data_IF_242584280744
#
_entry.id   IF_242584280744
#
_cell.length_a   1.000
_cell.length_b   1.000
_cell.length_c   1.000
_cell.angle_alpha   90.00
_cell.angle_beta   90.00
_cell.angle_gamma   90.00
#
_symmetry.space_group_name_H-M   'P 1'
#
loop_
_entity.id
_entity.type
_entity.pdbx_description
1 polymer ?
#
# COMPACT_ATOMS: atom_id res chain seq x y z
N UNK A 1 -2.04 -14.18 4.03
CA UNK A 1 -0.44 -14.41 4.16
C UNK A 1 0.06 -15.08 5.30
N UNK A 2 0.64 -16.12 4.77
CA UNK A 2 1.97 -16.70 5.62
C UNK A 2 2.38 -15.37 6.48
N UNK A 3 3.25 -16.11 7.25
CA UNK A 3 4.63 -15.49 7.68
C UNK A 3 5.87 -14.99 6.74
N UNK A 4 6.17 -16.44 6.34
CA UNK A 4 7.30 -16.16 4.87
C UNK A 4 6.79 -14.89 3.54
N UNK A 5 5.54 -15.45 3.74
CA UNK A 5 4.93 -14.47 2.22
C UNK A 5 4.63 -13.24 3.12
N UNK A 6 4.40 -12.34 3.97
CA UNK A 6 4.67 -11.48 4.25
C UNK A 6 6.69 -10.87 4.63
N UNK A 7 7.27 -11.68 5.05
CA UNK A 7 8.42 -11.20 4.70
C UNK A 7 9.05 -10.87 3.48
N UNK A 8 8.59 -11.85 2.53
CA UNK A 8 9.18 -11.54 1.00
C UNK A 8 8.59 -10.13 0.64
N UNK A 9 7.46 -10.09 0.99
CA UNK A 9 6.70 -8.88 0.28
C UNK A 9 8.01 -7.74 0.95
N UNK A 10 8.00 -7.86 2.64
CA UNK A 10 9.08 -6.99 2.82
C UNK A 10 9.71 -6.62 1.64
N UNK A 11 10.76 -7.79 1.88
CA UNK A 11 11.75 -7.49 1.11
C UNK A 11 12.11 -7.19 -0.12
N UNK A 12 10.86 -7.21 -0.87
CA UNK A 12 10.56 -7.02 -2.28
C UNK A 12 10.68 -5.65 -2.35
N UNK A 13 9.45 -5.20 -1.10
CA UNK A 13 9.19 -3.69 -1.35
C UNK A 13 10.78 -2.70 -0.19
N UNK A 14 11.51 -3.61 0.03
CA UNK A 14 12.86 -2.96 0.55
C UNK A 14 14.14 -3.07 -0.50
N UNK A 15 13.70 -3.77 -1.39
CA UNK A 15 15.02 -4.19 -2.52
C UNK A 15 13.96 -2.09 -3.39
N UNK A 16 12.91 -2.56 -4.04
CA UNK A 16 12.64 -1.11 -4.51
C UNK A 16 12.66 -0.22 -4.12
N UNK A 17 12.45 0.36 -2.98
CA UNK A 17 12.70 1.67 -2.14
C UNK A 17 14.59 1.34 -1.80
N UNK A 18 15.15 0.80 -1.33
CA UNK A 18 16.72 0.90 -1.66
C UNK A 18 16.94 1.16 -2.94
N UNK A 19 16.81 0.64 -3.95
CA UNK A 19 16.86 0.96 -5.33
C UNK A 19 16.76 2.45 -5.82
N UNK A 20 15.44 3.15 -5.38
CA UNK A 20 14.62 4.48 -6.09
C UNK A 20 15.82 4.92 -5.00
N UNK A 21 15.94 5.36 -3.84
CA UNK A 21 16.55 5.98 -2.85
C UNK A 21 18.06 6.36 -3.55
N UNK A 22 19.04 5.24 -3.60
CA UNK A 22 20.18 5.12 -4.22
C UNK A 22 20.25 6.28 -5.38
N UNK A 23 18.88 6.60 -6.48
CA UNK A 23 19.04 6.79 -7.18
C UNK A 23 18.31 8.23 -7.12
N UNK A 24 17.97 8.34 -6.20
CA UNK A 24 17.32 10.38 -5.51
C UNK A 24 16.04 10.07 -6.29
N UNK A 25 15.21 9.03 -6.09
CA UNK A 25 13.63 8.68 -6.85
C UNK A 25 12.80 8.58 -5.98
N UNK A 26 13.08 8.86 -4.28
CA UNK A 26 12.12 8.45 -3.53
C UNK A 26 10.77 9.44 -3.58
N UNK A 27 10.59 10.74 -4.45
CA UNK A 27 9.91 11.41 -4.45
C UNK A 27 8.98 10.55 -5.85
N UNK A 28 9.40 9.50 -6.80
CA UNK A 28 8.59 9.03 -7.82
C UNK A 28 7.76 7.67 -7.98
N UNK A 29 8.08 7.69 -6.83
CA UNK A 29 7.10 6.26 -6.02
C UNK A 29 6.43 6.74 -4.95
N UNK A 30 4.87 6.17 -4.76
CA UNK A 30 4.36 5.60 -3.55
C UNK A 30 3.76 5.13 -3.55
N UNK A 31 3.09 3.86 -2.08
CA UNK A 31 1.86 3.14 -2.20
C UNK A 31 1.07 3.52 -2.45
N UNK A 32 -0.11 2.44 -3.16
CA UNK A 32 -1.30 2.71 -3.85
C UNK A 32 -2.22 1.62 -3.36
N UNK A 33 -3.56 1.76 -3.59
CA UNK A 33 -4.35 0.56 -3.76
C UNK A 33 -4.40 0.01 -2.29
N UNK A 34 -4.48 -1.49 -2.03
CA UNK A 34 -4.86 -2.14 -1.19
C UNK A 34 -3.52 -1.99 0.11
N UNK A 35 -2.37 -1.68 -0.41
CA UNK A 35 -1.16 -1.08 0.01
C UNK A 35 -1.43 -0.15 1.06
N UNK A 36 -1.84 1.03 0.18
CA UNK A 36 -1.70 2.26 0.87
C UNK A 36 -2.73 2.11 1.97
N UNK A 37 -4.53 1.58 1.48
CA UNK A 37 -5.01 1.19 2.71
C UNK A 37 -4.58 0.71 3.66
N UNK A 38 -3.88 -0.58 3.59
CA UNK A 38 -2.97 -1.26 4.85
C UNK A 38 -2.15 0.15 5.68
N UNK A 39 -1.04 0.86 5.07
CA UNK A 39 -0.44 1.36 5.58
C UNK A 39 -1.08 3.23 6.10
N UNK A 40 -2.63 3.38 5.84
CA UNK A 40 -3.46 4.23 6.43
C UNK A 40 -4.28 3.61 7.46
N UNK A 41 -4.78 2.16 7.44
CA UNK A 41 -5.74 1.51 8.38
C UNK A 41 -5.01 1.00 9.43
N UNK A 42 -3.63 0.51 9.09
CA UNK A 42 -3.43 -0.97 10.10
C UNK A 42 -2.19 -0.46 10.81
N UNK A 43 -1.34 0.52 9.80
CA UNK A 43 -0.22 0.49 9.69
C UNK A 43 0.81 -0.94 9.38
N UNK A 44 0.43 -1.51 8.72
CA UNK A 44 1.01 -2.66 7.79
C UNK A 44 0.08 -3.70 7.03
N UNK A 45 0.32 -4.63 6.20
CA UNK A 45 -0.98 -5.14 5.38
C UNK A 45 -2.19 -4.91 5.76
N UNK A 46 -2.81 -5.45 4.95
CA UNK A 46 -4.40 -4.96 5.43
C UNK A 46 -4.70 -7.07 5.99
N UNK A 47 -5.28 -7.14 6.52
CA UNK A 47 -5.35 -8.90 7.06
C UNK A 47 -4.93 -9.87 6.36
N UNK A 48 -6.50 -9.33 5.44
CA UNK A 48 -6.60 -10.83 4.50
C UNK A 48 -6.49 -10.22 3.17
N UNK A 49 -5.27 -9.04 2.30
CA UNK A 49 -4.67 -9.14 1.50
C UNK A 49 -3.79 -10.18 1.15
N UNK A 50 -3.36 -10.22 -0.37
CA UNK A 50 -2.65 -11.71 -1.09
C UNK A 50 -1.51 -10.82 -1.42
N UNK A 51 -1.37 -9.31 -2.40
CA UNK A 51 -0.64 -8.42 -2.65
C UNK A 51 -0.19 -7.12 -1.92
N UNK A 52 0.82 -6.40 -2.77
CA UNK A 52 1.20 -5.19 -2.83
C UNK A 52 1.72 -4.68 -3.93
N UNK A 53 0.81 -3.14 -3.90
CA UNK A 53 1.09 -2.11 -4.59
C UNK A 53 1.68 -1.32 -4.80
N UNK A 54 2.55 -0.27 -5.54
CA UNK A 54 3.54 0.62 -5.70
C UNK A 54 2.93 1.39 -7.14
N UNK A 55 3.49 2.91 -7.07
CA UNK A 55 2.94 3.38 -8.36
C UNK A 55 3.70 4.29 -8.60
N UNK A 56 4.70 4.47 -9.65
CA UNK A 56 6.16 5.25 -10.38
C UNK A 56 6.00 5.82 -11.33
N UNK A 57 6.60 6.85 -11.09
CA UNK A 57 6.64 7.93 -12.58
C UNK A 57 6.75 7.21 -13.71
N UNK A 58 5.83 7.46 -14.81
CA UNK A 58 6.27 6.44 -15.92
C UNK A 58 7.51 7.02 -16.84
N UNK A 59 7.96 8.11 -16.88
CA UNK A 59 8.93 8.26 -16.93
C UNK A 59 10.38 7.92 -16.27
N UNK A 60 10.21 7.33 -15.59
CA UNK A 60 11.13 6.05 -14.92
C UNK A 60 11.19 4.65 -15.51
N UNK A 61 10.08 4.21 -15.87
CA UNK A 61 9.74 2.86 -16.58
C UNK A 61 10.54 2.21 -17.27
N UNK A 62 11.35 2.80 -18.26
CA UNK A 62 12.10 1.66 -19.04
C UNK A 62 13.24 1.68 -17.74
N UNK A 63 13.85 3.13 -17.17
CA UNK A 63 14.97 2.71 -16.61
C UNK A 63 15.20 1.79 -15.65
N UNK A 64 13.96 1.78 -14.67
CA UNK A 64 13.36 0.66 -13.39
C UNK A 64 13.39 -0.53 -14.03
N UNK A 65 12.98 -1.28 -15.30
CA UNK A 65 13.02 -2.35 -16.10
C UNK A 65 13.96 -3.05 -16.06
N UNK A 66 15.04 -1.90 -16.61
CA UNK A 66 16.55 -2.44 -16.49
C UNK A 66 17.19 -2.66 -15.34
N UNK A 67 17.44 -1.80 -14.76
CA UNK A 67 17.32 -2.08 -13.37
C UNK A 67 17.20 -3.10 -12.73
N UNK A 68 16.06 -3.61 -12.63
CA UNK A 68 15.18 -4.96 -11.88
C UNK A 68 15.33 -6.10 -12.68
N UNK A 69 15.67 -5.57 -13.86
CA UNK A 69 16.30 -7.43 -14.95
C UNK A 69 17.44 -7.51 -14.70
N UNK A 70 18.10 -6.35 -14.49
CA UNK A 70 19.74 -6.65 -13.96
C UNK A 70 20.72 -7.08 -12.63
N UNK A 71 19.45 -7.61 -11.87
CA UNK A 71 19.17 -8.14 -10.43
C UNK A 71 18.93 -9.88 -10.86
N UNK A 72 18.69 -10.21 -11.96
CA UNK A 72 19.08 -11.58 -12.28
C UNK A 72 20.31 -12.48 -12.03
N UNK A 73 20.26 -13.49 -11.53
CA UNK A 73 18.93 -14.83 -11.49
C UNK A 73 17.98 -14.45 -9.91
N UNK A 74 18.68 -13.61 -9.34
CA UNK A 74 17.99 -13.89 -7.45
C UNK A 74 16.49 -13.35 -7.66
N UNK A 75 16.33 -12.34 -8.43
CA UNK A 75 15.14 -11.42 -8.90
C UNK A 75 14.85 -11.79 -10.25
N UNK A 76 13.20 -11.65 -10.46
CA UNK A 76 12.95 -11.64 -12.10
C UNK A 76 11.53 -10.42 -12.08
N UNK A 77 11.60 -9.61 -12.98
CA UNK A 77 10.85 -8.85 -13.74
C UNK A 77 10.15 -9.18 -14.89
N UNK A 78 8.84 -9.70 -15.17
CA UNK A 78 7.92 -9.61 -16.29
C UNK A 78 7.21 -7.88 -16.25
N UNK A 79 7.59 -7.55 -17.57
CA UNK A 79 7.03 -6.29 -18.08
C UNK A 79 5.39 -7.12 -18.74
N UNK A 80 4.27 -5.64 -18.01
CA UNK A 80 2.85 -6.12 -18.16
C UNK A 80 1.93 -4.72 -18.27
N UNK A 81 0.99 -4.62 -17.99
CA UNK A 81 0.31 -2.70 -18.02
C UNK A 81 1.26 -2.59 -16.98
N UNK A 82 0.84 -3.83 -15.40
CA UNK A 82 1.41 -3.12 -14.13
C UNK A 82 2.61 -4.32 -13.87
N UNK A 83 4.02 -3.89 -13.77
CA UNK A 83 5.64 -5.01 -14.25
C UNK A 83 5.21 -5.81 -12.75
N UNK A 84 4.97 -7.15 -12.58
CA UNK A 84 5.34 -7.67 -11.66
C UNK A 84 7.10 -8.24 -11.55
N UNK A 85 7.16 -7.45 -10.12
CA UNK A 85 8.44 -7.76 -9.55
C UNK A 85 8.82 -8.75 -8.26
N UNK A 86 9.70 -9.82 -8.70
CA UNK A 86 9.12 -11.34 -7.65
C UNK A 86 10.46 -11.39 -7.59
N UNK A 87 11.13 -12.72 -6.68
CA UNK A 87 12.03 -13.34 -6.58
C UNK A 87 12.33 -14.33 -7.23
N UNK A 88 13.12 -15.15 -7.77
CA UNK A 88 13.83 -16.51 -8.19
C UNK A 88 12.85 -17.18 -8.02
N UNK A 89 11.83 -18.42 -8.66
CA UNK A 89 11.20 -19.20 -8.41
C UNK A 89 11.33 -20.72 -7.58
N UNK A 90 10.95 -20.79 -6.76
CA UNK A 90 11.15 -21.69 -5.79
C UNK A 90 11.12 -23.04 -6.73
N UNK A 91 11.76 -24.17 -7.04
CA UNK A 91 12.13 -25.18 -7.93
C UNK A 91 10.58 -25.76 -7.12
N UNK A 92 10.07 -26.66 -8.01
CA UNK A 92 8.81 -27.81 -8.09
C UNK A 92 9.51 -29.01 -7.20
N UNK A 93 10.51 -29.64 -7.36
CA UNK A 93 11.15 -30.60 -6.32
C UNK A 93 11.23 -30.24 -5.21
N UNK A 94 11.08 -28.58 -5.17
CA UNK A 94 11.64 -28.20 -3.09
C UNK A 94 10.05 -27.10 -3.06
N UNK A 95 8.98 -27.35 -3.61
CA UNK A 95 7.26 -27.15 -3.25
C UNK A 95 6.82 -27.73 -2.22
N UNK A 96 7.34 -28.71 -1.69
CA UNK A 96 6.91 -29.23 -0.67
C UNK A 96 6.77 -28.47 1.28
N UNK A 97 8.11 -27.35 0.40
CA UNK A 97 8.16 -26.25 1.86
C UNK A 97 7.09 -24.98 2.39
N UNK A 98 6.11 -25.49 2.96
CA UNK A 98 5.00 -24.63 2.88
C UNK A 98 5.11 -22.62 2.72
N UNK A 99 6.15 -22.97 3.88
CA UNK A 99 6.25 -21.21 4.39
C UNK A 99 7.74 -20.74 3.98
N UNK A 100 8.28 -20.72 3.12
CA UNK A 100 10.02 -19.75 2.31
C UNK A 100 9.43 -18.59 1.83
N UNK A 101 10.36 -17.55 1.75
CA UNK A 101 10.59 -16.26 1.45
C UNK A 101 11.04 -16.48 -0.16
N UNK A 102 10.04 -17.03 -1.07
CA UNK A 102 10.58 -17.07 -2.32
C UNK A 102 9.05 -17.39 -3.11
N UNK A 103 9.16 -16.45 -4.43
CA UNK A 103 8.05 -16.65 -5.61
C UNK A 103 7.85 -17.93 -5.86
N UNK A 104 6.61 -18.16 -6.53
CA UNK A 104 6.25 -20.04 -7.08
C UNK A 104 5.56 -19.51 -8.18
N UNK A 105 5.69 -20.50 -9.12
CA UNK A 105 5.03 -20.20 -9.89
C UNK A 105 3.40 -20.90 -10.04
N UNK A 106 2.77 -20.32 -9.69
CA UNK A 106 1.09 -20.46 -8.95
C UNK A 106 0.15 -20.70 -10.35
N UNK A 107 0.51 -20.41 -11.44
CA UNK A 107 -0.62 -19.97 -12.82
C UNK A 107 0.20 -20.19 -13.81
N UNK A 108 -0.28 -20.29 -14.95
CA UNK A 108 -0.10 -20.19 -16.47
C UNK A 108 0.84 -18.50 -16.53
N UNK A 109 0.34 -17.93 -16.21
CA UNK A 109 1.51 -16.79 -15.98
C UNK A 109 3.31 -16.70 -16.17
N UNK A 110 3.42 -15.61 -16.75
CA UNK A 110 5.01 -15.88 -16.79
C UNK A 110 5.71 -15.07 -15.48
N UNK A 111 4.52 -15.05 -14.24
CA UNK A 111 5.39 -13.85 -12.93
C UNK A 111 5.16 -15.55 -12.00
N UNK A 112 5.71 -15.08 -11.16
CA UNK A 112 5.59 -16.18 -9.36
C UNK A 112 4.65 -15.21 -8.41
N UNK A 113 4.22 -15.98 -7.77
CA UNK A 113 3.09 -15.24 -6.52
C UNK A 113 4.24 -15.78 -5.77
N UNK A 114 4.56 -14.80 -4.44
CA UNK A 114 3.97 -13.17 -4.27
C UNK A 114 4.98 -12.51 -5.46
N UNK A 115 4.33 -11.68 -5.65
CA UNK A 115 4.69 -10.27 -6.55
C UNK A 115 4.53 -8.76 -6.22
N UNK A 116 5.32 -8.34 -6.21
CA UNK A 116 5.08 -6.89 -5.77
C UNK A 116 4.75 -6.34 -7.57
N UNK A 117 3.37 -5.64 -7.32
CA UNK A 117 2.58 -4.75 -8.04
C UNK A 117 3.19 -3.56 -8.67
N UNK A 118 3.82 -3.06 -9.91
CA UNK A 118 4.05 -1.50 -10.06
C UNK A 118 3.58 -1.37 -11.10
N UNK A 119 2.53 -0.19 -10.74
CA UNK A 119 1.71 0.44 -11.62
C UNK A 119 2.59 1.89 -12.11
N UNK A 120 1.93 2.44 -12.99
CA UNK A 120 2.62 3.66 -13.43
C UNK A 120 1.72 4.95 -13.40
N UNK A 121 2.13 5.97 -13.29
CA UNK A 121 1.25 7.45 -13.27
C UNK A 121 2.15 8.20 -14.45
N UNK A 122 1.49 8.90 -14.88
CA UNK A 122 2.03 10.47 -15.43
C UNK A 122 1.49 11.50 -15.03
N UNK A 123 1.95 12.01 -15.01
CA UNK A 123 2.06 13.77 -14.30
C UNK A 123 2.19 14.88 -14.83
N UNK A 124 1.03 16.05 -14.59
CA UNK A 124 1.00 16.90 -15.40
C UNK A 124 1.09 18.24 -14.37
N UNK A 125 0.72 19.45 -14.91
CA UNK A 125 1.12 20.53 -14.13
C UNK A 125 -0.13 20.73 -12.89
N UNK A 126 -1.32 20.05 -13.52
CA UNK A 126 -2.58 19.91 -12.60
C UNK A 126 -2.85 18.40 -11.76
N UNK A 127 -2.81 17.54 -12.46
CA UNK A 127 -3.11 16.20 -12.47
C UNK A 127 -1.92 14.92 -12.26
N UNK A 128 -2.21 14.24 -11.56
CA UNK A 128 -1.74 12.43 -11.53
C UNK A 128 -2.84 11.55 -12.21
N UNK A 129 -2.06 10.66 -13.31
CA UNK A 129 -3.18 9.78 -13.82
C UNK A 129 -2.56 8.44 -13.83
N UNK A 130 -3.24 7.42 -13.30
CA UNK A 130 -2.38 6.24 -13.77
C UNK A 130 -2.53 5.32 -14.80
N UNK A 131 -1.90 5.08 -15.83
CA UNK A 131 -1.73 5.01 -16.79
C UNK A 131 -2.86 3.39 -16.92
N UNK A 132 -2.65 2.85 -16.04
CA UNK A 132 -3.51 1.44 -16.30
C UNK A 132 -4.61 1.34 -16.08
N UNK A 133 -5.33 1.16 -16.75
CA UNK A 133 -7.37 0.78 -16.57
C UNK A 133 -7.76 0.15 -15.53
N UNK A 134 -8.66 0.68 -14.49
CA UNK A 134 -8.93 -0.43 -13.58
C UNK A 134 -10.30 -0.26 -13.67
N UNK A 135 -11.45 -0.83 -13.02
CA UNK A 135 -13.21 -1.12 -13.13
C UNK A 135 -13.39 -0.17 -14.05
N UNK A 136 -12.56 -0.26 -15.06
CA UNK A 136 -13.67 0.40 -16.24
C UNK A 136 -13.03 2.25 -16.76
N UNK A 137 -12.12 2.20 -16.28
CA UNK A 137 -11.87 3.91 -15.93
C UNK A 137 -10.39 3.81 -15.91
N UNK A 138 -10.23 5.08 -15.86
CA UNK A 138 -8.49 5.79 -15.62
C UNK A 138 -8.96 6.50 -14.16
N UNK A 139 -7.99 6.18 -13.12
CA UNK A 139 -8.20 7.10 -12.08
C UNK A 139 -7.32 8.11 -11.87
N UNK A 140 -7.19 9.43 -11.79
CA UNK A 140 -7.20 10.75 -11.87
C UNK A 140 -7.16 11.42 -10.71
N UNK A 141 -6.30 12.04 -10.02
CA UNK A 141 -6.15 13.02 -8.57
C UNK A 141 -5.27 14.25 -8.99
N UNK A 142 -5.94 15.38 -8.54
CA UNK A 142 -5.48 16.93 -7.84
C UNK A 142 -3.94 16.11 -8.04
N UNK A 143 -2.75 17.16 -8.16
CA UNK A 143 -1.44 17.16 -8.18
C UNK A 143 -1.33 17.30 -6.73
N UNK A 144 -1.92 18.12 -6.10
CA UNK A 144 -2.00 18.30 -4.63
C UNK A 144 -2.47 17.64 -3.59
N UNK A 145 -3.32 16.65 -4.84
CA UNK A 145 -3.71 15.18 -3.24
C UNK A 145 -2.17 14.20 -3.27
N UNK A 146 -1.40 14.42 -4.37
CA UNK A 146 -0.26 13.34 -4.40
C UNK A 146 1.20 13.96 -3.79
N UNK A 147 1.31 15.36 -3.84
CA UNK A 147 2.22 16.27 -3.57
C UNK A 147 2.41 17.42 -2.85
N UNK A 148 3.15 17.35 -1.81
CA UNK A 148 4.69 16.51 -1.89
C UNK A 148 4.28 14.89 -1.27
N UNK A 149 5.25 14.23 -1.69
CA UNK A 149 5.38 13.11 -1.61
C UNK A 149 5.31 12.69 0.07
N UNK A 150 4.78 12.20 1.01
CA UNK A 150 5.25 12.05 2.92
C UNK A 150 5.64 10.40 3.09
N UNK A 151 5.72 10.25 4.17
CA UNK A 151 6.27 8.71 4.37
C UNK A 151 5.25 8.54 5.63
N UNK A 152 4.52 7.31 5.45
CA UNK A 152 3.91 6.77 6.39
C UNK A 152 4.25 5.00 6.59
N UNK A 153 4.27 4.65 7.47
CA UNK A 153 4.48 3.20 7.91
C UNK A 153 4.12 2.29 7.57
N UNK A 154 4.82 0.96 7.42
CA UNK A 154 4.14 -0.30 6.73
C UNK A 154 4.99 -1.48 7.31
N UNK A 155 4.29 -1.73 8.32
CA UNK A 155 5.15 -2.52 9.04
C UNK A 155 5.94 -1.66 9.67
N UNK A 156 7.28 -2.32 9.86
CA UNK A 156 8.74 -2.13 10.59
C UNK A 156 9.25 -0.90 9.78
N UNK A 157 8.91 -0.73 8.57
CA UNK A 157 8.96 0.07 7.45
C UNK A 157 8.61 1.15 7.08
N UNK A 158 9.01 2.54 6.58
CA UNK A 158 8.55 3.62 6.02
C UNK A 158 9.04 3.99 4.47
N UNK A 159 7.17 3.98 3.86
CA UNK A 159 7.89 4.80 2.42
C UNK A 159 6.91 5.72 1.95
N UNK A 160 6.95 5.44 0.86
CA UNK A 160 6.69 6.81 0.18
C UNK A 160 5.13 6.84 0.26
N UNK A 161 4.07 7.91 0.36
CA UNK A 161 2.97 7.94 0.15
C UNK A 161 2.41 9.31 -0.65
N UNK A 162 0.90 9.20 -0.76
CA UNK A 162 0.45 10.85 -1.80
C UNK A 162 0.37 11.58 0.04
N UNK A 163 0.44 12.55 -0.15
CA UNK A 163 0.02 13.69 0.40
C UNK A 163 -1.40 13.28 1.60
N UNK A 164 -2.58 13.13 0.69
CA UNK A 164 -3.39 12.87 1.16
C UNK A 164 -4.16 11.25 0.79
N UNK A 165 -3.60 10.53 1.50
CA UNK A 165 -4.13 9.00 1.84
C UNK A 165 -5.51 8.84 1.28
N UNK A 166 -6.05 9.34 2.27
CA UNK A 166 -7.79 9.18 1.73
C UNK A 166 -8.23 9.57 0.86
N UNK A 167 -7.57 11.15 0.18
CA UNK A 167 -8.32 11.84 -0.80
C UNK A 167 -7.68 10.95 -2.45
N UNK A 168 -6.86 10.05 -2.25
CA UNK A 168 -6.31 8.94 -3.43
C UNK A 168 -7.12 7.77 -2.94
N UNK A 169 -7.34 7.31 -2.12
CA UNK A 169 -8.32 5.92 -1.66
C UNK A 169 -9.54 6.11 -2.07
N UNK A 170 -10.42 7.38 -1.43
CA UNK A 170 -11.96 7.16 -1.68
C UNK A 170 -12.38 7.31 -3.31
N UNK A 171 -11.49 8.08 -4.25
CA UNK A 171 -11.74 7.85 -5.68
C UNK A 171 -11.50 6.34 -6.45
N UNK A 172 -10.86 6.17 -5.57
CA UNK A 172 -10.85 4.15 -6.00
C UNK A 172 -11.46 3.34 -5.93
N UNK A 173 -11.84 3.78 -4.50
CA UNK A 173 -12.54 2.61 -3.72
C UNK A 173 -14.69 3.02 -3.21
N UNK A 174 -14.64 4.21 -3.10
CA UNK A 174 -15.41 4.81 -2.66
C UNK A 174 -15.77 5.14 -1.12
N UNK A 175 -16.45 5.98 -0.81
CA UNK A 175 -17.19 5.63 0.57
C UNK A 175 -17.58 4.95 0.92
N UNK A 176 -17.02 3.99 2.62
CA UNK A 176 -17.11 2.93 2.68
C UNK A 176 -17.08 2.88 4.10
N UNK A 177 -18.01 2.03 5.04
CA UNK A 177 -17.85 0.80 6.35
C UNK A 177 -17.31 -0.09 6.15
N UNK A 178 -17.02 -0.80 4.95
CA UNK A 178 -17.22 -2.42 4.82
C UNK A 178 -15.78 -2.52 5.03
N UNK A 179 -15.47 -3.56 5.47
CA UNK A 179 -14.25 -4.09 5.08
C UNK A 179 -14.55 -5.48 4.58
N UNK A 180 -13.66 -4.99 2.91
CA UNK A 180 -14.35 -6.29 2.04
C UNK A 180 -12.80 -6.95 1.22
N UNK A 181 -12.69 -8.46 1.41
CA UNK A 181 -11.82 -9.44 0.46
C UNK A 181 -11.45 -8.60 -0.78
N UNK A 182 -10.47 -8.93 -1.08
CA UNK A 182 -10.08 -8.89 -2.58
C UNK A 182 -11.08 -9.23 -3.72
N UNK A 183 -11.21 -8.73 -4.57
CA UNK A 183 -12.29 -9.60 -5.88
C UNK A 183 -11.33 -10.02 -6.39
N UNK A 184 -10.47 -10.11 -6.86
CA UNK A 184 -9.00 -10.55 -7.50
C UNK A 184 -8.33 -11.35 -6.65
N UNK A 185 -8.13 -12.98 -7.37
CA UNK A 185 -7.19 -13.30 -6.53
C UNK A 185 -5.61 -13.58 -7.00
N UNK A 186 -4.81 -12.85 -6.36
CA UNK A 186 -3.22 -12.62 -7.11
C UNK A 186 -2.43 -13.80 -7.16
N UNK A 187 -2.72 -15.22 -6.18
CA UNK A 187 -2.57 -16.45 -6.39
C UNK A 187 -2.84 -17.00 -7.55
N UNK A 188 -3.62 -16.72 -7.46
CA UNK A 188 -4.51 -17.42 -9.11
C UNK A 188 -4.99 -16.56 -10.39
N UNK A 189 -4.26 -15.58 -9.99
CA UNK A 189 -5.04 -14.79 -11.21
C UNK A 189 -6.11 -14.57 -11.97
N UNK A 190 -7.16 -14.92 -11.26
CA UNK A 190 -8.27 -14.76 -11.55
C UNK A 190 -9.07 -13.81 -10.13
N UNK A 191 -10.20 -13.57 -10.67
CA UNK A 191 -11.54 -13.12 -10.26
C UNK A 191 -12.27 -14.06 -9.15
N UNK A 192 -12.78 -13.62 -8.17
CA UNK A 192 -12.93 -14.13 -7.14
C UNK A 192 -14.06 -13.70 -5.71
N UNK A 193 -14.78 -14.37 -5.09
CA UNK A 193 -15.85 -13.87 -4.55
C UNK A 193 -15.74 -13.14 -3.69
N UNK A 194 -16.01 -11.80 -3.63
CA UNK A 194 -15.50 -10.78 -2.06
C UNK A 194 -16.47 -10.93 -1.35
N UNK A 195 -16.44 -11.06 -0.26
CA UNK A 195 -16.98 -10.86 1.35
C UNK A 195 -16.43 -9.64 1.60
N UNK A 196 -17.96 -9.18 2.50
CA UNK A 196 -17.71 -7.98 3.21
C UNK A 196 -18.49 -8.19 4.52
N UNK A 197 -17.89 -7.25 5.50
CA UNK A 197 -18.16 -7.05 7.14
C UNK A 197 -18.17 -5.91 7.27
N UNK A 198 -19.05 -5.21 8.23
CA UNK A 198 -18.96 -3.74 8.84
C UNK A 198 -17.41 -3.87 9.71
N UNK A 199 -16.35 -2.97 9.20
CA UNK A 199 -15.08 -2.81 9.99
C UNK A 199 -15.28 -2.89 11.36
N UNK A 200 -15.99 -2.15 11.43
CA UNK A 200 -16.23 -1.89 13.13
C UNK A 200 -16.21 -3.17 14.28
N UNK A 201 -16.94 -4.45 13.54
CA UNK A 201 -16.98 -5.71 13.77
C UNK A 201 -15.49 -6.03 13.94
N UNK A 202 -14.82 -6.27 13.03
CA UNK A 202 -13.39 -6.60 13.32
C UNK A 202 -12.30 -5.91 13.95
N UNK A 203 -12.97 -4.88 14.57
CA UNK A 203 -11.27 -3.72 15.83
C UNK A 203 -11.35 -4.58 16.56
N UNK A 204 -12.02 -5.41 17.29
CA UNK A 204 -11.67 -6.54 18.75
C UNK A 204 -9.95 -7.72 18.08
N UNK A 205 -10.17 -8.10 16.65
CA UNK A 205 -9.75 -8.96 16.21
C UNK A 205 -8.34 -8.34 15.09
N UNK A 206 -8.43 -7.41 14.82
CA UNK A 206 -7.45 -6.25 13.80
C UNK A 206 -7.36 -4.85 14.72
N UNK A 207 -6.02 -4.68 14.74
CA UNK A 207 -6.04 -3.29 15.28
C UNK A 207 -6.16 -2.38 14.14
N UNK A 208 -6.76 -0.68 14.53
CA UNK A 208 -7.39 0.15 13.30
C UNK A 208 -6.63 1.27 13.95
N UNK A 209 -6.33 2.27 12.94
CA UNK A 209 -5.29 3.86 13.02
C UNK A 209 -6.79 4.39 13.26
N UNK A 210 -6.91 5.28 14.68
CA UNK A 210 -7.50 6.32 14.69
C UNK A 210 -6.56 7.65 14.76
N UNK A 211 -7.25 8.38 14.22
CA UNK A 211 -6.62 9.41 13.31
C UNK A 211 -7.33 11.23 14.29
N UNK A 212 -6.43 12.29 14.72
CA UNK A 212 -6.74 13.47 15.64
C UNK A 212 -5.16 14.01 15.70
N UNK A 213 -5.90 15.59 15.57
CA UNK A 213 -4.75 16.83 15.18
C UNK A 213 -3.76 16.23 16.11
N UNK A 214 -2.23 15.86 15.69
CA UNK A 214 -1.46 15.92 16.89
C UNK A 214 -0.76 17.63 17.51
N UNK A 215 -1.15 17.70 18.79
CA UNK A 215 -0.03 18.95 19.08
C UNK A 215 0.84 19.06 19.72
N UNK A 216 1.74 19.93 18.88
CA UNK A 216 3.30 20.26 19.40
C UNK A 216 3.12 21.58 20.00
N UNK A 217 3.17 21.66 21.45
CA UNK A 217 3.57 22.21 22.76
C UNK A 217 2.06 22.96 22.61
N UNK A 218 0.92 21.86 23.03
CA UNK A 218 -0.07 22.37 22.77
C UNK A 218 -0.96 23.35 21.55
N UNK A 219 -0.01 23.49 20.61
CA UNK A 219 -0.86 23.91 19.36
C UNK A 219 -0.58 23.18 17.74
N UNK A 220 -1.56 23.40 17.05
CA UNK A 220 -1.97 22.58 16.09
C UNK A 220 -0.73 22.45 14.97
N UNK A 221 0.03 22.33 14.49
CA UNK A 221 1.67 21.90 14.25
C UNK A 221 0.60 22.33 12.01
N UNK A 222 0.32 23.10 11.91
CA UNK A 222 0.35 23.33 10.52
C UNK A 222 0.70 24.23 9.14
N UNK A 223 1.22 23.86 7.67
CA UNK A 223 1.54 24.71 6.84
C UNK A 223 0.52 24.31 5.73
N UNK A 224 -0.28 25.52 5.23
CA UNK A 224 -1.35 24.94 4.32
C UNK A 224 -1.86 24.13 3.94
N UNK A 225 -2.20 22.91 3.16
CA UNK A 225 -2.85 21.33 3.60
C UNK A 225 -2.46 21.05 4.05
N UNK A 226 -0.65 20.66 4.67
CA UNK A 226 -0.51 19.89 5.44
C UNK A 226 -0.30 19.90 6.95
N UNK A 227 -0.64 19.18 7.88
CA UNK A 227 -0.47 19.14 9.16
C UNK A 227 -0.03 17.87 9.72
N UNK A 228 0.54 18.02 11.05
CA UNK A 228 0.67 16.59 12.01
C UNK A 228 -0.40 16.06 12.83
N UNK A 229 -0.81 14.91 11.70
CA UNK A 229 -1.77 13.92 12.82
C UNK A 229 -0.95 13.06 13.63
N UNK A 230 -1.68 12.69 14.73
CA UNK A 230 -1.68 11.72 15.73
C UNK A 230 -2.31 10.41 15.50
N UNK A 231 -1.64 9.66 15.18
CA UNK A 231 -2.04 8.22 14.70
C UNK A 231 -1.66 6.86 15.53
N UNK A 232 -3.11 6.58 16.01
CA UNK A 232 -3.15 5.67 17.07
C UNK A 232 -3.35 4.32 16.56
N UNK A 233 -2.62 3.10 16.32
CA UNK A 233 -2.83 1.77 16.38
C UNK A 233 -3.91 1.32 17.64
N UNK A 234 -5.47 1.33 17.24
CA UNK A 234 -6.14 0.29 18.39
C UNK A 234 -6.60 -0.32 18.15
N UNK A 235 -6.47 -1.16 19.55
CA UNK A 235 -7.29 -2.56 19.35
C UNK A 235 -8.97 -2.53 20.28
N UNK A 236 -10.03 -2.72 19.67
CA UNK A 236 -11.11 -2.97 20.41
C UNK A 236 -11.15 -3.75 21.83
N UNK A 237 -11.25 -3.48 22.79
CA UNK A 237 -10.85 -4.83 24.14
C UNK A 237 -12.09 -4.86 24.56
N UNK A 238 -13.64 -4.82 23.37
CA UNK A 238 -15.01 -4.80 23.96
C UNK A 238 -15.07 -3.47 24.92
N UNK A 239 -16.48 -3.96 25.11
CA UNK A 239 -17.30 -2.84 26.39
C UNK A 239 -16.82 -1.08 26.60
N UNK A 240 -16.68 -0.91 25.06
CA UNK A 240 -16.47 0.83 24.80
C UNK A 240 -14.25 0.79 24.77
N UNK A 241 -13.96 0.08 25.72
CA UNK A 241 -12.65 0.05 26.19
C UNK A 241 -11.46 0.30 24.68
N UNK A 242 -10.50 0.61 24.23
CA UNK A 242 -9.24 0.95 23.21
C UNK A 242 -7.86 0.56 23.76
N UNK A 243 -7.22 -0.20 23.36
CA UNK A 243 -5.71 -0.82 23.75
C UNK A 243 -5.33 -0.31 22.59
N UNK A 244 -4.53 1.13 23.24
CA UNK A 244 -3.54 1.92 21.94
C UNK A 244 -2.34 0.43 21.97
N UNK A 245 -1.60 0.50 21.10
CA UNK A 245 -0.79 -0.46 20.41
C UNK A 245 0.49 0.07 20.87
N UNK A 246 0.87 1.74 19.86
CA UNK A 246 1.54 2.61 19.83
C UNK A 246 0.94 4.10 18.73
N UNK A 247 1.31 4.92 19.21
CA UNK A 247 1.08 5.69 18.57
C UNK A 247 2.70 7.16 18.11
N UNK A 248 1.96 8.02 16.88
CA UNK A 248 3.01 8.34 16.44
C UNK A 248 2.69 10.12 16.20
N UNK A 249 3.26 11.29 15.97
CA UNK A 249 2.26 12.26 15.03
C UNK A 249 3.35 12.09 13.35
N UNK A 250 2.61 12.54 12.42
CA UNK A 250 3.36 12.38 11.06
C UNK A 250 2.94 13.60 10.18
N UNK A 251 3.32 13.98 9.47
CA UNK A 251 2.34 15.20 8.04
C UNK A 251 1.83 13.90 7.57
N UNK A 252 0.45 14.97 6.89
CA UNK A 252 -0.47 13.88 6.12
C UNK A 252 -1.19 15.52 5.71
N UNK A 253 -2.19 15.35 4.54
CA UNK A 253 -3.15 16.61 4.47
C UNK A 253 -4.51 16.66 5.43
N UNK A 254 -4.42 17.43 5.97
CA UNK A 254 -5.14 18.45 7.71
C UNK A 254 -6.40 17.55 6.98
N UNK A 255 -7.20 17.13 6.14
CA UNK A 255 -8.59 16.53 6.52
C UNK A 255 -8.46 14.62 6.96
N UNK A 256 -7.52 14.54 6.80
CA UNK A 256 -7.21 12.70 7.35
C UNK A 256 -6.97 13.07 8.64
N UNK A 257 -6.66 14.39 9.41
CA UNK A 257 -6.96 14.08 11.38
C UNK A 257 -8.29 13.98 11.77
N UNK A 258 -9.29 14.28 10.58
CA UNK A 258 -10.99 13.53 10.85
C UNK A 258 -11.53 12.96 10.11
N UNK A 259 -10.05 11.71 9.49
CA UNK A 259 -10.45 9.90 9.07
C UNK A 259 -11.07 9.58 10.16
N UNK A 260 -12.51 8.83 9.41
CA UNK A 260 -12.96 7.41 10.50
C UNK A 260 -12.04 6.16 10.27
N UNK A 261 -12.11 5.94 12.02
CA UNK A 261 -11.59 4.86 12.14
C UNK A 261 -11.64 3.58 11.67
N UNK A 262 -13.00 3.49 11.21
CA UNK A 262 -13.22 2.16 10.95
C UNK A 262 -14.32 2.24 9.87
N UNK A 263 -14.10 3.51 8.86
CA UNK A 263 -14.49 3.81 7.20
C UNK A 263 -13.51 4.48 6.54
N UNK A 264 -13.45 4.57 5.10
CA UNK A 264 -12.80 5.00 4.20
C UNK A 264 -13.85 6.46 3.72
N UNK A 265 -13.71 6.93 5.12
CA UNK A 265 -15.06 8.46 4.83
C UNK A 265 -13.99 9.51 6.22
N UNK A 266 -14.64 10.91 6.33
CA UNK A 266 -14.24 11.14 7.62
C UNK A 266 -15.29 11.61 8.44
N UNK A 267 -14.74 12.20 10.01
CA UNK A 267 -15.65 12.41 10.96
C UNK A 267 -16.13 13.83 11.09
#
# INVERSE_FOLDING_TARGET
MSHGQKQLYRKLMQKLATLMDRHGYNNRYFLTGGTLIGSHRHHDFIPWDDDVDVMVDVKLRSWLRDELASMRPEYDVVHATRDKFFTKLLPLDQDNDTDVEQSRNCTSYPWGWPFLDISYYEVNETHVKEIAIASGGYYQWSIDTIFPILYRPFGPEWYPTPRDPLGTLIPMYGKSNQCKTHSYSHVFERSSDWKGVDCSQLGSRYPFVQHRPCLVRGTIARSGRTMLVEEQLVLDSGQGGKIVIHSFCLASDASNSRADTYAMDFV
#
